data_IF_145814513434
#
_entry.id   IF_145814513434
#
_cell.length_a   1.000
_cell.length_b   1.000
_cell.length_c   1.000
_cell.angle_alpha   90.00
_cell.angle_beta   90.00
_cell.angle_gamma   90.00
#
_symmetry.space_group_name_H-M   'P 1'
#
loop_
_entity.id
_entity.type
_entity.pdbx_description
1 polymer ?
#
# COMPACT_ATOMS: atom_id res chain seq x y z
N UNK A 1 -13.83 10.47 21.44
CA UNK A 1 -12.65 10.84 20.84
C UNK A 1 -13.00 11.45 19.75
N UNK A 2 -13.68 12.79 19.12
CA UNK A 2 -13.91 13.12 18.23
C UNK A 2 -12.66 13.26 17.14
N UNK A 3 -13.23 12.47 16.02
CA UNK A 3 -12.06 12.71 14.74
C UNK A 3 -12.37 14.22 13.73
N UNK A 4 -11.62 14.28 13.79
CA UNK A 4 -11.70 15.79 13.12
C UNK A 4 -11.32 15.49 11.58
N UNK A 5 -12.57 15.00 11.05
CA UNK A 5 -12.23 14.64 9.72
C UNK A 5 -12.47 16.02 8.84
N UNK A 6 -11.39 16.29 7.65
CA UNK A 6 -12.23 17.47 6.68
C UNK A 6 -13.41 17.10 5.88
N UNK A 7 -13.93 16.33 5.22
CA UNK A 7 -15.17 15.93 4.70
C UNK A 7 -15.65 14.75 4.73
N UNK A 8 -16.65 14.64 4.28
CA UNK A 8 -17.68 13.35 4.50
C UNK A 8 -18.06 12.91 3.13
N UNK A 9 -18.23 12.08 2.69
CA UNK A 9 -18.87 11.22 1.33
C UNK A 9 -19.97 9.99 1.67
N UNK A 10 -20.92 10.40 0.76
CA UNK A 10 -21.72 9.44 1.23
C UNK A 10 -22.61 9.20 -0.23
N UNK A 11 -22.23 9.49 -1.14
CA UNK A 11 -22.51 9.52 -2.75
C UNK A 11 -21.48 8.47 -3.39
N UNK A 12 -21.69 7.75 -4.02
CA UNK A 12 -21.22 6.68 -4.81
C UNK A 12 -20.96 7.23 -6.31
N UNK A 13 -21.65 8.18 -6.56
CA UNK A 13 -21.29 9.13 -8.26
C UNK A 13 -20.42 10.12 -7.69
N UNK A 14 -19.61 10.10 -6.58
CA UNK A 14 -18.93 11.33 -6.11
C UNK A 14 -17.33 10.93 -7.29
N UNK A 15 -16.82 11.73 -7.74
CA UNK A 15 -15.49 11.72 -8.47
C UNK A 15 -14.17 11.58 -7.71
N UNK A 16 -13.88 11.77 -6.60
CA UNK A 16 -13.17 11.31 -5.45
C UNK A 16 -13.22 9.30 -5.74
N UNK A 17 -14.29 9.10 -5.34
CA UNK A 17 -14.84 7.71 -4.92
C UNK A 17 -14.30 7.05 -6.49
N UNK A 18 -14.48 7.93 -7.44
CA UNK A 18 -14.61 6.96 -9.05
C UNK A 18 -13.03 7.06 -8.83
N UNK A 19 -12.28 7.60 -8.93
CA UNK A 19 -11.07 8.10 -8.67
C UNK A 19 -10.15 7.09 -8.01
N UNK A 20 -10.73 6.77 -6.92
CA UNK A 20 -9.90 5.42 -5.60
C UNK A 20 -10.60 4.23 -6.51
N UNK A 21 -11.75 4.21 -6.91
CA UNK A 21 -11.81 2.91 -7.91
C UNK A 21 -10.98 2.57 -8.58
N UNK A 22 -11.04 3.22 -9.87
CA UNK A 22 -10.03 3.01 -11.17
C UNK A 22 -8.76 2.58 -10.90
N UNK A 23 -8.30 2.93 -9.77
CA UNK A 23 -6.42 2.65 -9.59
C UNK A 23 -6.16 0.92 -8.68
N UNK A 24 -7.95 0.15 -9.10
CA UNK A 24 -7.45 -1.33 -9.40
C UNK A 24 -6.91 -1.56 -10.64
N UNK A 25 -6.60 -0.78 -11.68
CA UNK A 25 -6.15 -1.06 -12.78
C UNK A 25 -4.61 -0.50 -12.74
N UNK A 26 -3.58 -1.50 -13.17
CA UNK A 26 -2.44 -0.93 -12.77
C UNK A 26 -2.02 0.10 -14.30
N UNK A 27 -2.45 0.60 -15.13
CA UNK A 27 -2.42 1.00 -15.75
C UNK A 27 -2.36 2.56 -15.01
N UNK A 28 -4.34 2.89 -14.57
CA UNK A 28 -4.52 4.11 -13.76
C UNK A 28 -2.97 4.36 -12.50
N UNK A 29 -2.94 3.00 -12.06
CA UNK A 29 -1.76 3.46 -10.77
C UNK A 29 -0.41 3.90 -11.22
N UNK A 30 0.21 3.41 -12.46
CA UNK A 30 1.27 3.89 -12.93
C UNK A 30 1.35 5.24 -13.54
N UNK A 31 0.03 5.88 -14.13
CA UNK A 31 -0.21 7.12 -15.07
C UNK A 31 -0.38 7.90 -13.61
N UNK A 32 -1.09 7.73 -12.65
CA UNK A 32 -1.09 8.47 -11.72
C UNK A 32 -0.02 8.89 -10.35
N UNK A 33 0.38 7.82 -10.43
CA UNK A 33 1.93 7.48 -9.46
C UNK A 33 1.06 7.34 -7.83
N UNK A 34 -0.02 6.81 -7.92
CA UNK A 34 -0.76 6.46 -6.80
C UNK A 34 -1.39 5.09 -6.63
N UNK A 35 -1.44 4.80 -5.34
CA UNK A 35 -1.86 3.46 -5.22
C UNK A 35 -2.83 3.63 -3.47
N UNK A 36 -2.95 2.10 -3.52
CA UNK A 36 -4.35 1.79 -2.01
C UNK A 36 -3.82 1.40 -1.04
N UNK A 37 -3.97 1.68 0.09
CA UNK A 37 -3.06 0.49 1.38
C UNK A 37 -4.81 0.76 1.91
N UNK A 38 -5.40 -0.59 1.86
CA UNK A 38 -6.67 -1.13 2.83
C UNK A 38 -5.99 -1.64 4.01
N UNK A 39 -6.80 -1.29 5.47
CA UNK A 39 -6.88 -2.05 6.84
C UNK A 39 -5.42 -1.74 7.77
N UNK A 40 -5.79 -2.40 9.16
CA UNK A 40 -5.39 -1.10 9.89
C UNK A 40 -4.08 -1.80 9.95
N UNK A 41 -3.26 -2.79 9.58
CA UNK A 41 -1.98 -3.12 9.67
C UNK A 41 -1.16 -2.52 8.80
N UNK A 42 -1.55 -2.51 7.64
CA UNK A 42 -1.06 -1.70 6.17
C UNK A 42 -0.82 -0.50 6.24
N UNK A 43 -2.02 -0.03 7.00
CA UNK A 43 -1.49 1.73 7.32
C UNK A 43 -1.05 2.23 8.49
N UNK A 44 -0.48 1.26 9.25
CA UNK A 44 0.34 1.44 10.66
C UNK A 44 1.54 0.65 10.16
N UNK A 45 1.88 0.41 9.19
CA UNK A 45 3.53 0.28 8.60
C UNK A 45 4.06 1.40 7.51
N UNK A 46 2.32 1.76 6.80
CA UNK A 46 2.46 3.12 5.68
C UNK A 46 3.13 4.14 6.59
N UNK A 47 2.16 4.63 7.93
CA UNK A 47 2.34 5.84 8.10
C UNK A 47 3.86 5.80 9.42
N UNK A 48 4.48 4.78 9.24
CA UNK A 48 5.55 4.68 9.80
C UNK A 48 6.73 4.79 8.43
N UNK A 49 6.50 4.91 7.50
CA UNK A 49 6.95 4.91 6.59
C UNK A 49 7.56 5.78 6.29
N UNK A 50 8.22 6.07 5.12
CA UNK A 50 8.60 7.75 4.43
C UNK A 50 7.71 7.82 3.05
N UNK A 51 6.80 6.77 3.04
CA UNK A 51 6.05 7.29 1.98
C UNK A 51 4.84 8.33 2.21
N UNK A 52 4.56 9.34 1.08
CA UNK A 52 4.19 10.13 1.05
C UNK A 52 2.80 9.61 0.85
N UNK A 53 1.87 10.72 1.91
CA UNK A 53 0.24 9.85 2.05
C UNK A 53 -0.98 11.10 1.94
N UNK A 54 -1.38 10.97 1.02
CA UNK A 54 -2.19 12.08 0.47
C UNK A 54 -3.81 12.15 1.18
N UNK A 55 -4.23 11.07 1.68
CA UNK A 55 -5.49 11.26 2.29
C UNK A 55 -6.04 9.24 2.79
N UNK A 56 -5.96 9.66 3.96
CA UNK A 56 -6.89 8.80 4.98
C UNK A 56 -8.31 8.61 5.08
N UNK A 57 -9.00 7.64 4.35
CA UNK A 57 -10.32 7.42 4.14
C UNK A 57 -11.06 6.59 5.26
N UNK A 58 -11.95 7.03 5.98
CA UNK A 58 -12.37 6.21 7.34
C UNK A 58 -14.12 5.75 6.91
N UNK A 59 -14.31 4.40 7.89
CA UNK A 59 -15.77 4.45 8.31
C UNK A 59 -15.38 3.53 9.62
N UNK A 60 -16.18 4.75 10.54
CA UNK A 60 -16.35 3.92 12.01
C UNK A 60 -17.10 2.90 12.38
N UNK A 61 -18.16 2.94 11.14
CA UNK A 61 -19.14 1.72 11.51
C UNK A 61 -18.65 0.51 11.52
N UNK A 62 -17.41 0.43 10.61
CA UNK A 62 -16.70 -0.47 9.96
C UNK A 62 -15.36 -1.07 11.19
N UNK A 63 -15.08 -0.49 12.33
CA UNK A 63 -14.18 -0.06 13.09
C UNK A 63 -13.81 -1.64 13.73
N UNK A 64 -12.76 -2.43 14.26
CA UNK A 64 -12.84 -3.65 15.08
C UNK A 64 -11.83 -3.32 15.76
N UNK A 65 -12.64 -2.60 17.34
CA UNK A 65 -11.79 -2.55 18.14
C UNK A 65 -11.29 -0.65 18.39
N UNK A 66 -10.66 -0.23 19.34
CA UNK A 66 -10.26 0.98 20.12
C UNK A 66 -9.22 1.19 19.04
N UNK A 67 -8.23 0.13 18.65
CA UNK A 67 -6.76 0.53 18.32
C UNK A 67 -6.74 1.58 16.86
N UNK A 68 -7.82 1.78 15.70
CA UNK A 68 -7.82 2.36 14.92
C UNK A 68 -7.98 3.97 15.48
N UNK A 69 -8.66 4.51 16.34
CA UNK A 69 -8.71 5.90 17.07
C UNK A 69 -6.89 6.48 17.10
N UNK A 70 -6.28 5.32 17.51
CA UNK A 70 -4.93 5.84 18.10
C UNK A 70 -4.02 5.92 16.57
N UNK A 71 -4.27 4.58 16.00
CA UNK A 71 -3.93 5.27 14.42
C UNK A 71 -4.33 6.00 13.48
N UNK A 72 -5.64 6.31 13.75
CA UNK A 72 -6.27 7.69 12.70
C UNK A 72 -5.36 9.03 13.73
N UNK A 73 -5.09 9.33 14.44
CA UNK A 73 -4.77 10.41 15.59
C UNK A 73 -2.74 10.36 14.82
N UNK A 74 -2.79 9.29 14.51
CA UNK A 74 -0.99 9.26 14.29
C UNK A 74 -1.15 10.02 12.93
N UNK A 75 -1.83 9.77 12.16
CA UNK A 75 -2.08 10.95 10.85
C UNK A 75 -2.64 11.86 11.11
N UNK A 76 -3.39 12.20 11.84
CA UNK A 76 -3.81 13.39 12.40
C UNK A 76 -2.79 14.26 12.85
N UNK A 77 -1.76 13.94 13.35
CA UNK A 77 -0.17 14.58 14.03
C UNK A 77 0.55 15.26 12.66
N UNK A 78 0.47 14.24 11.66
CA UNK A 78 1.21 14.46 10.27
C UNK A 78 0.68 15.38 9.55
N UNK A 79 -1.09 15.89 10.16
CA UNK A 79 -1.26 16.81 9.03
C UNK A 79 -2.22 16.38 7.79
N UNK A 80 -2.08 15.04 7.97
CA UNK A 80 -2.83 14.12 6.71
C UNK A 80 -4.72 14.16 6.45
N UNK A 81 -5.05 14.66 5.61
CA UNK A 81 -6.49 14.73 5.38
C UNK A 81 -7.33 13.39 5.49
N UNK A 82 -8.01 13.90 6.53
CA UNK A 82 -8.55 12.78 6.85
C UNK A 82 -9.98 12.76 6.14
N UNK A 83 -10.84 11.58 5.40
CA UNK A 83 -12.24 11.69 4.78
C UNK A 83 -13.34 10.86 5.26
N UNK A 84 -14.07 11.20 6.06
CA UNK A 84 -15.01 10.14 6.59
C UNK A 84 -16.02 9.51 5.61
N UNK A 85 -16.43 7.98 5.42
CA UNK A 85 -16.99 7.58 4.81
C UNK A 85 -18.34 6.65 5.07
N UNK A 86 -19.46 6.77 4.18
CA UNK A 86 -20.60 5.79 4.93
C UNK A 86 -20.31 4.51 4.43
N UNK A 87 -20.24 3.45 5.36
CA UNK A 87 -20.08 2.10 4.90
C UNK A 87 -20.43 1.53 4.09
N UNK A 88 -21.89 1.84 3.31
CA UNK A 88 -22.02 1.86 1.56
C UNK A 88 -21.03 2.41 0.94
N UNK A 89 -20.17 3.49 1.16
CA UNK A 89 -19.46 4.06 0.13
C UNK A 89 -17.59 3.20 0.62
N UNK A 90 -17.26 2.58 1.55
CA UNK A 90 -16.41 2.51 1.76
C UNK A 90 -16.22 0.90 1.01
N UNK A 91 -17.37 0.03 1.87
CA UNK A 91 -17.46 -1.34 1.13
C UNK A 91 -17.37 -1.26 -0.61
N UNK A 92 -17.83 -0.33 -1.41
CA UNK A 92 -17.35 -0.17 -2.68
C UNK A 92 -16.12 0.17 -3.06
N UNK A 93 -15.17 0.51 -2.45
CA UNK A 93 -14.06 0.66 -2.95
C UNK A 93 -13.03 -0.55 -2.10
N UNK A 94 -13.84 -1.03 -1.00
CA UNK A 94 -12.85 -2.12 -0.51
C UNK A 94 -12.18 -3.46 -1.11
N UNK A 95 -11.05 -3.82 -1.14
CA UNK A 95 -10.68 -5.10 -2.01
C UNK A 95 -11.05 -5.91 -1.06
N UNK A 96 -11.70 -5.91 0.27
CA UNK A 96 -11.46 -7.10 1.38
C UNK A 96 -13.28 -7.61 1.42
N UNK A 97 -13.53 -8.64 1.71
CA UNK A 97 -14.91 -8.82 1.80
C UNK A 97 -15.31 -8.01 3.47
N UNK A 98 -14.49 -8.44 4.05
CA UNK A 98 -14.57 -7.74 5.69
C UNK A 98 -13.51 -7.03 5.52
N UNK A 99 -14.18 -5.63 5.22
CA UNK A 99 -13.66 -4.41 5.76
C UNK A 99 -13.06 -3.52 6.92
N UNK A 100 -11.99 -3.48 7.59
CA UNK A 100 -12.01 -2.95 8.72
C UNK A 100 -12.00 -1.38 8.90
N UNK A 101 -12.53 -0.67 8.07
CA UNK A 101 -12.92 0.64 7.58
C UNK A 101 -11.60 2.34 7.91
N UNK A 102 -10.40 1.51 7.48
CA UNK A 102 -9.49 2.32 6.91
C UNK A 102 -8.70 2.29 5.61
N UNK A 103 -8.43 2.87 5.11
CA UNK A 103 -7.97 3.50 3.34
C UNK A 103 -7.09 4.59 3.16
N UNK A 104 -5.97 4.11 2.73
CA UNK A 104 -4.97 5.38 2.34
C UNK A 104 -5.39 5.46 1.15
N UNK A 105 -4.71 6.36 0.79
CA UNK A 105 -4.49 7.08 -0.81
C UNK A 105 -3.05 7.79 -0.42
N UNK A 106 -2.02 6.59 -0.98
CA UNK A 106 -0.39 7.25 -1.14
C UNK A 106 -0.24 7.53 -2.37
N UNK A 107 1.46 7.96 -2.51
CA UNK A 107 1.94 8.04 -3.75
C UNK A 107 3.10 6.93 -3.78
N UNK A 108 3.13 6.72 -5.46
CA UNK A 108 4.27 5.22 -5.02
C UNK A 108 5.65 6.15 -5.29
N UNK A 109 6.66 5.28 -5.03
CA UNK A 109 7.48 5.53 -4.99
C UNK A 109 8.62 4.87 -6.80
N UNK A 110 9.55 5.43 -7.05
CA UNK A 110 10.32 4.68 -8.33
C UNK A 110 10.85 3.94 -7.06
N UNK A 111 10.82 2.72 -8.18
CA UNK A 111 11.25 1.64 -7.77
C UNK A 111 12.36 1.15 -8.73
N UNK A 112 13.16 1.56 -9.55
CA UNK A 112 14.30 1.64 -10.36
C UNK A 112 15.31 0.88 -9.62
N UNK A 113 15.99 0.12 -9.88
CA UNK A 113 17.91 -0.01 -9.39
C UNK A 113 18.16 1.03 -9.53
N UNK A 114 19.16 1.46 -8.27
CA UNK A 114 19.69 2.65 -8.01
C UNK A 114 21.11 2.52 -7.76
N UNK A 115 22.08 3.37 -7.83
CA UNK A 115 23.41 2.81 -6.97
C UNK A 115 23.59 2.81 -5.66
N UNK A 116 22.52 2.23 -5.26
CA UNK A 116 22.70 2.46 -3.06
C UNK A 116 23.37 1.27 -2.98
N UNK A 117 23.77 1.40 -1.97
CA UNK A 117 24.77 0.22 -1.53
C UNK A 117 23.81 -0.69 -1.11
N UNK A 118 23.34 -1.75 -0.95
CA UNK A 118 22.37 -3.01 -0.66
C UNK A 118 23.63 -3.92 0.62
N UNK A 119 22.72 -3.66 1.15
CA UNK A 119 23.60 -4.91 2.92
C UNK A 119 22.33 -5.87 2.78
N UNK A 120 23.15 -7.11 2.83
CA UNK A 120 22.30 -8.28 3.39
C UNK A 120 21.70 -9.01 2.07
N UNK A 121 21.29 -10.23 2.69
CA UNK A 121 20.64 -11.26 1.25
C UNK A 121 19.68 -10.52 0.57
N UNK A 122 19.39 -10.81 -0.42
CA UNK A 122 18.49 -10.44 -1.12
C UNK A 122 17.18 -11.51 -1.60
N UNK A 123 16.07 -11.30 -1.49
CA UNK A 123 14.80 -12.06 -2.27
C UNK A 123 14.56 -11.92 -3.98
N UNK A 124 15.06 -11.90 -4.63
CA UNK A 124 14.76 -12.29 -6.54
C UNK A 124 13.13 -12.80 -6.83
N UNK A 125 12.64 -11.93 -7.18
CA UNK A 125 11.06 -12.59 -7.53
C UNK A 125 10.89 -12.56 -8.85
N UNK A 126 11.28 -13.56 -9.78
CA UNK A 126 11.16 -13.61 -11.09
C UNK A 126 9.76 -13.82 -11.69
N UNK A 127 9.17 -13.04 -12.43
CA UNK A 127 7.77 -12.99 -13.38
C UNK A 127 6.69 -13.58 -12.49
N UNK A 128 6.40 -13.09 -10.94
CA UNK A 128 5.16 -13.44 -10.41
C UNK A 128 4.14 -13.36 -10.82
N UNK A 129 2.84 -13.66 -10.95
CA UNK A 129 1.86 -13.45 -12.20
C UNK A 129 0.56 -12.97 -10.68
N UNK A 130 0.92 -13.85 -9.68
CA UNK A 130 -0.04 -13.93 -8.73
C UNK A 130 0.57 -12.49 -7.71
N UNK A 131 -0.72 -11.76 -7.21
CA UNK A 131 -0.22 -11.11 -6.55
C UNK A 131 -0.30 -11.30 -4.96
N UNK A 132 -0.65 -12.68 -4.81
CA UNK A 132 -1.32 -12.76 -3.16
C UNK A 132 0.32 -13.86 -2.93
N UNK A 133 0.65 -14.29 -3.96
CA UNK A 133 2.12 -15.18 -3.64
C UNK A 133 3.65 -14.15 -3.76
N UNK A 134 3.43 -13.15 -4.59
CA UNK A 134 4.26 -11.49 -4.14
C UNK A 134 4.60 -10.97 -3.04
N UNK A 135 2.85 -10.92 -2.01
CA UNK A 135 3.36 -10.52 -0.94
C UNK A 135 3.40 -11.52 0.06
N UNK A 136 2.95 -12.85 -0.42
CA UNK A 136 3.50 -13.99 0.81
C UNK A 136 4.73 -13.93 0.50
N UNK A 137 5.47 -13.61 -0.28
CA UNK A 137 7.46 -13.87 -0.33
C UNK A 137 7.40 -12.61 0.33
N UNK A 138 7.31 -11.29 0.08
CA UNK A 138 7.60 -10.38 0.64
C UNK A 138 6.83 -10.61 2.15
N UNK A 139 6.16 -10.87 2.69
CA UNK A 139 5.99 -10.97 4.10
C UNK A 139 6.90 -12.09 4.81
N UNK A 140 7.15 -13.48 4.36
CA UNK A 140 7.93 -14.33 4.78
C UNK A 140 9.71 -13.63 4.62
N UNK A 141 10.24 -12.60 3.45
CA UNK A 141 11.14 -12.50 3.31
C UNK A 141 11.54 -11.76 4.55
N UNK A 142 10.90 -10.31 4.86
CA UNK A 142 10.57 -9.68 6.20
C UNK A 142 10.45 -10.80 7.79
N UNK A 143 10.43 -11.56 7.83
CA UNK A 143 10.09 -12.42 8.67
C UNK A 143 11.51 -13.30 9.04
N UNK A 144 12.10 -13.37 8.30
CA UNK A 144 13.45 -14.08 8.06
C UNK A 144 14.58 -12.90 7.74
N UNK A 145 14.50 -12.29 8.15
CA UNK A 145 15.07 -10.46 8.60
C UNK A 145 16.40 -10.25 7.21
N UNK A 146 15.46 -10.75 5.77
CA UNK A 146 15.65 -10.20 4.11
C UNK A 146 14.62 -8.70 4.33
N UNK A 147 15.68 -7.77 3.92
CA UNK A 147 15.07 -6.46 3.86
C UNK A 147 15.12 -6.03 1.92
N UNK A 148 15.63 -6.58 1.89
CA UNK A 148 16.18 -6.42 -0.29
C UNK A 148 15.15 -7.60 -0.99
N UNK A 149 13.78 -7.12 -1.52
CA UNK A 149 12.96 -7.75 -2.49
C UNK A 149 13.10 -7.34 -3.93
N UNK A 150 13.33 -8.06 -4.60
CA UNK A 150 13.71 -7.45 -6.11
C UNK A 150 12.92 -8.37 -7.02
N UNK A 151 11.97 -7.43 -7.99
CA UNK A 151 11.23 -8.07 -8.71
C UNK A 151 11.85 -8.11 -10.76
N UNK A 152 12.07 -9.36 -10.83
CA UNK A 152 12.60 -9.28 -12.77
C UNK A 152 11.22 -9.38 -13.14
N UNK A 153 11.27 -8.85 -14.48
CA UNK A 153 10.50 -8.46 -15.55
C UNK A 153 8.68 -8.90 -14.83
N UNK A 154 8.79 -7.98 -14.15
CA UNK A 154 7.12 -7.54 -13.08
C UNK A 154 6.25 -8.28 -14.07
N UNK A 155 5.66 -9.18 -13.85
CA UNK A 155 3.92 -9.44 -14.36
C UNK A 155 3.51 -8.38 -13.46
N UNK A 156 3.17 -9.05 -11.92
CA UNK A 156 2.57 -7.57 -10.89
C UNK A 156 3.44 -7.12 -10.42
N UNK A 157 2.82 -6.12 -9.92
CA UNK A 157 3.49 -4.93 -9.72
C UNK A 157 3.14 -4.64 -8.09
N UNK A 158 4.76 -4.45 -7.71
CA UNK A 158 4.03 -4.03 -6.15
C UNK A 158 3.30 -2.91 -5.55
N UNK A 159 2.44 -2.19 -6.17
CA UNK A 159 1.61 -1.81 -5.63
C UNK A 159 -0.06 -1.73 -5.76
N UNK A 160 -0.02 -3.14 -6.38
CA UNK A 160 -1.20 -4.03 -6.52
C UNK A 160 -1.94 -3.90 -5.08
N UNK A 161 -3.06 -4.03 -4.72
CA UNK A 161 -3.76 -3.54 -3.01
C UNK A 161 -3.65 -4.97 -2.79
N UNK A 162 -3.59 -6.26 -3.23
CA UNK A 162 -3.86 -7.40 -2.80
C UNK A 162 -1.93 -7.77 -2.55
N UNK A 163 -1.10 -7.35 -3.32
CA UNK A 163 0.55 -7.40 -3.02
C UNK A 163 0.53 -6.79 -1.50
N UNK A 164 -0.11 -5.55 -1.69
CA UNK A 164 0.05 -4.77 -0.08
C UNK A 164 -0.60 -5.59 1.21
N UNK A 165 -1.61 -6.08 0.45
CA UNK A 165 -2.76 -7.04 1.43
C UNK A 165 -2.03 -7.91 2.07
N UNK A 166 -1.50 -8.94 1.02
CA UNK A 166 -0.78 -10.07 1.51
C UNK A 166 0.39 -9.92 2.07
N UNK A 167 1.08 -8.96 1.68
CA UNK A 167 2.69 -8.64 2.86
C UNK A 167 2.14 -7.97 4.05
N UNK A 168 0.94 -7.99 4.02
CA UNK A 168 0.46 -6.80 5.56
C UNK A 168 1.41 -5.84 5.70
N UNK A 169 1.65 -4.86 4.35
CA UNK A 169 2.14 -3.39 4.63
C UNK A 169 3.42 -3.53 4.46
N UNK A 170 4.64 -4.79 5.06
CA UNK A 170 5.99 -5.32 5.04
C UNK A 170 6.02 -4.42 4.32
N UNK A 171 6.07 -4.62 2.99
CA UNK A 171 6.60 -3.82 1.31
C UNK A 171 6.85 -2.29 2.07
N UNK A 172 5.91 -1.77 2.84
CA UNK A 172 6.67 -0.47 3.20
C UNK A 172 7.68 0.06 3.75
N UNK A 173 8.00 -0.89 4.49
CA UNK A 173 9.10 -1.02 4.87
C UNK A 173 10.87 -1.56 4.97
N UNK A 174 10.68 -2.22 3.51
CA UNK A 174 11.82 -2.94 2.69
C UNK A 174 12.36 -2.12 1.52
N UNK A 175 13.33 -2.27 1.11
CA UNK A 175 14.02 -1.71 -0.46
C UNK A 175 12.99 -2.96 -1.42
N UNK A 176 12.46 -2.24 -2.32
CA UNK A 176 12.20 -2.66 -3.12
C UNK A 176 12.49 -2.39 -4.40
N UNK A 177 12.91 -3.13 -5.80
CA UNK A 177 13.13 -3.00 -6.79
C UNK A 177 12.59 -3.92 -7.72
N UNK A 178 12.31 -3.10 -8.97
CA UNK A 178 11.20 -3.36 -9.63
C UNK A 178 11.93 -2.88 -11.49
N UNK A 179 12.26 -4.20 -11.77
CA UNK A 179 13.28 -3.65 -13.32
C UNK A 179 13.46 -4.95 -14.02
N UNK A 180 14.33 -5.00 -15.22
CA UNK A 180 14.64 -6.28 -16.27
C UNK A 180 15.50 -7.12 -15.20
N UNK A 181 15.46 -8.57 -15.87
CA UNK A 181 16.01 -9.46 -15.12
C UNK A 181 18.17 -9.05 -15.17
N UNK A 182 17.88 -8.55 -16.90
CA UNK A 182 19.57 -8.11 -16.85
C UNK A 182 19.95 -6.89 -16.40
N UNK A 183 19.16 -5.69 -16.01
CA UNK A 183 20.30 -4.78 -14.64
C UNK A 183 19.75 -5.25 -13.56
N UNK A 184 19.28 -6.38 -13.03
CA UNK A 184 19.16 -6.56 -11.64
C UNK A 184 20.30 -7.77 -11.50
N UNK A 185 20.68 -8.13 -12.29
CA UNK A 185 21.88 -9.00 -12.74
C UNK A 185 23.50 -8.38 -12.49
N UNK A 186 22.94 -7.07 -13.42
CA UNK A 186 24.41 -5.98 -13.14
C UNK A 186 24.16 -5.26 -12.07
N UNK A 187 23.20 -4.92 -11.43
CA UNK A 187 23.42 -4.12 -9.73
C UNK A 187 24.00 -5.29 -8.87
N UNK A 188 23.69 -6.55 -8.99
CA UNK A 188 24.04 -7.48 -7.89
C UNK A 188 25.92 -7.75 -8.33
N UNK A 189 26.20 -7.29 -9.16
CA UNK A 189 27.62 -7.94 -10.40
C UNK A 189 27.43 -9.51 -10.32
N UNK A 190 26.83 -10.40 -10.58
CA UNK A 190 26.44 -11.70 -10.77
C UNK A 190 26.25 -12.17 -11.88
#
# INVERSE_FOLDING_TARGET
MNISANKSISSLVNPELKFLISLSKNKIRKSENKSLAEGYRENKSLISSDYEIDTLYICEELFVGNNNYTLINSFNKKGIRIVTLTKKVFQAISYRDRPDGILSLFIQKNLTSSDDVLNGPVLIADQIEKPGNLGTMIRTAKSLGVENVFCSDEITDFYNPNVIRASIGHMFTMNLISDTTSNIIDLLNI
#
